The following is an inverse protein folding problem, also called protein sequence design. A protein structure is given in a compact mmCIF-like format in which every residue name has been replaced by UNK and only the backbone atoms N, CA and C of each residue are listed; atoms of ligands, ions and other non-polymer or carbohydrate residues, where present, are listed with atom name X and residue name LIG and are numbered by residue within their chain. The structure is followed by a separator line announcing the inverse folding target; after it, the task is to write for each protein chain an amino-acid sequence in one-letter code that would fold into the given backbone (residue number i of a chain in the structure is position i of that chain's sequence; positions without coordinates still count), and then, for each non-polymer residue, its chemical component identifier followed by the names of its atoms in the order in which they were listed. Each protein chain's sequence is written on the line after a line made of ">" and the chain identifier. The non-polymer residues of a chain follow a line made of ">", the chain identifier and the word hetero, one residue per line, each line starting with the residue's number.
data_IF_452218063371
#
_entry.id   IF_452218063371
#
_cell.length_a   1.000
_cell.length_b   1.000
_cell.length_c   1.000
_cell.angle_alpha   90.00
_cell.angle_beta   90.00
_cell.angle_gamma   90.00
#
_symmetry.space_group_name_H-M   'P 1'
#
loop_
_entity.id
_entity.type
_entity.pdbx_description
1 polymer ?
#
# COMPACT_ATOMS: atom_id res chain seq x y z
N UNK A 1 49.67 -20.80 -36.65
CA UNK A 1 49.19 -20.63 -34.98
C UNK A 1 48.86 -19.13 -34.85
N UNK A 2 49.60 -18.23 -35.36
CA UNK A 2 49.09 -16.66 -35.33
C UNK A 2 47.66 -16.17 -35.88
N UNK A 3 47.42 -16.93 -36.90
CA UNK A 3 46.25 -16.47 -37.79
C UNK A 3 44.81 -17.46 -36.52
N UNK A 4 45.45 -18.42 -36.41
CA UNK A 4 43.76 -18.93 -35.20
C UNK A 4 43.96 -18.26 -34.26
N UNK A 5 45.24 -18.10 -33.73
CA UNK A 5 44.85 -16.89 -32.35
C UNK A 5 44.50 -15.65 -32.40
N UNK A 6 44.43 -14.89 -33.47
CA UNK A 6 43.88 -13.87 -34.05
C UNK A 6 42.37 -14.05 -34.31
N UNK A 7 42.23 -14.60 -35.05
CA UNK A 7 40.72 -15.31 -35.06
C UNK A 7 39.68 -15.33 -34.07
N UNK A 8 40.36 -16.16 -33.11
CA UNK A 8 39.69 -16.53 -31.92
C UNK A 8 39.82 -15.34 -30.80
N UNK A 9 40.86 -14.67 -30.75
CA UNK A 9 40.39 -12.86 -30.17
C UNK A 9 39.60 -12.40 -30.50
N UNK A 10 39.59 -11.84 -31.46
CA UNK A 10 38.35 -11.26 -32.85
C UNK A 10 37.43 -11.77 -31.78
N UNK A 11 36.66 -13.23 -32.54
CA UNK A 11 35.35 -14.01 -32.08
C UNK A 11 35.39 -13.79 -30.29
N UNK A 12 36.05 -14.02 -29.68
CA UNK A 12 36.04 -13.59 -28.01
C UNK A 12 35.30 -11.62 -27.94
N UNK A 13 36.18 -11.41 -28.57
CA UNK A 13 36.05 -9.65 -28.34
C UNK A 13 34.42 -9.71 -28.72
N UNK A 14 34.25 -10.06 -29.95
CA UNK A 14 32.73 -9.87 -30.77
C UNK A 14 31.95 -10.10 -29.50
N UNK A 15 32.27 -11.68 -28.85
CA UNK A 15 31.02 -12.21 -28.13
C UNK A 15 31.01 -11.76 -27.12
N UNK A 16 32.23 -11.22 -26.09
CA UNK A 16 31.96 -10.02 -24.79
C UNK A 16 31.17 -9.00 -25.54
N UNK A 17 31.75 -8.51 -26.46
CA UNK A 17 31.04 -6.94 -27.29
C UNK A 17 29.09 -6.96 -27.25
N UNK A 18 28.87 -8.07 -27.10
CA UNK A 18 27.66 -8.80 -27.15
C UNK A 18 26.94 -9.07 -25.92
N UNK A 19 27.42 -9.09 -24.66
CA UNK A 19 26.96 -9.09 -23.26
C UNK A 19 26.94 -7.98 -22.95
N UNK A 20 25.52 -6.61 -22.76
CA UNK A 20 25.57 -6.08 -22.08
C UNK A 20 25.68 -6.08 -20.75
N UNK A 21 25.79 -4.99 -19.77
CA UNK A 21 26.48 -5.27 -18.56
C UNK A 21 24.24 -5.42 -17.83
N UNK A 22 24.02 -5.84 -17.47
CA UNK A 22 22.71 -6.27 -16.55
C UNK A 22 23.06 -5.62 -15.52
N UNK A 23 22.23 -3.84 -15.68
CA UNK A 23 22.02 -3.23 -14.43
C UNK A 23 20.97 -4.15 -13.77
N UNK A 24 21.53 -3.96 -12.10
CA UNK A 24 21.24 -4.29 -11.29
C UNK A 24 19.43 -3.81 -10.87
N UNK A 25 18.25 -4.33 -11.25
CA UNK A 25 17.03 -4.00 -10.98
C UNK A 25 16.85 -3.14 -9.71
N UNK A 26 17.87 -2.29 -9.37
CA UNK A 26 17.43 -1.33 -8.01
C UNK A 26 15.77 -0.61 -7.40
N UNK A 27 15.01 -0.49 -8.74
CA UNK A 27 13.44 0.24 -8.43
C UNK A 27 12.71 -0.74 -9.18
N UNK A 28 11.35 0.02 -8.99
CA UNK A 28 10.14 -0.35 -10.28
C UNK A 28 10.23 0.68 -10.49
N UNK A 29 9.14 0.79 -11.71
CA UNK A 29 8.50 1.86 -12.57
C UNK A 29 7.12 2.07 -12.32
N UNK A 30 6.36 3.30 -12.27
CA UNK A 30 5.43 3.78 -12.03
C UNK A 30 4.45 2.68 -13.07
N UNK A 31 3.58 2.04 -12.96
CA UNK A 31 2.88 1.38 -13.98
C UNK A 31 1.37 1.96 -14.74
N UNK A 32 0.81 2.87 -13.53
CA UNK A 32 -0.22 3.76 -13.90
C UNK A 32 -1.36 2.82 -12.96
N UNK A 33 -2.29 2.61 -13.71
CA UNK A 33 -3.85 1.48 -13.10
C UNK A 33 -3.57 0.13 -13.29
N UNK A 34 -2.17 -0.31 -13.80
CA UNK A 34 -2.13 -1.37 -13.84
C UNK A 34 -2.54 -2.83 -12.42
N UNK A 35 -2.49 -2.23 -11.24
CA UNK A 35 -2.64 -2.74 -9.63
C UNK A 35 -3.99 -1.90 -8.94
N UNK A 36 -5.17 -1.81 -9.98
CA UNK A 36 -6.00 -1.19 -9.24
C UNK A 36 -6.79 -1.29 -7.97
N UNK A 37 -7.14 -2.89 -7.94
CA UNK A 37 -7.08 -3.21 -6.50
C UNK A 37 -6.06 -2.62 -5.35
N UNK A 38 -5.15 -2.15 -5.49
CA UNK A 38 -3.82 -2.22 -4.64
C UNK A 38 -4.31 -0.16 -4.17
N UNK A 39 -4.09 0.02 -2.50
CA UNK A 39 -4.36 1.14 -2.05
C UNK A 39 -3.21 1.26 -1.10
N UNK A 40 -3.40 2.59 -1.17
CA UNK A 40 -3.03 3.40 -0.20
C UNK A 40 -3.75 3.48 0.98
N UNK A 41 -3.37 2.63 2.49
CA UNK A 41 -4.16 3.01 3.45
C UNK A 41 -3.69 3.89 4.24
N UNK A 42 -4.25 4.79 5.27
CA UNK A 42 -4.46 5.44 6.78
C UNK A 42 -4.82 4.72 7.69
N UNK A 43 -3.99 4.11 8.61
CA UNK A 43 -4.76 3.68 10.14
C UNK A 43 -4.88 5.14 10.59
N UNK A 44 -6.26 4.84 11.60
CA UNK A 44 -6.58 5.94 12.18
C UNK A 44 -7.20 5.25 13.56
N UNK A 45 -6.93 6.17 14.75
CA UNK A 45 -7.29 6.07 15.82
C UNK A 45 -8.73 6.69 16.39
N UNK A 46 -9.69 6.35 16.18
CA UNK A 46 -11.54 7.08 16.51
C UNK A 46 -11.94 6.63 17.62
N UNK A 47 -12.27 7.88 18.45
CA UNK A 47 -13.53 7.98 19.48
C UNK A 47 -14.15 7.90 19.36
N UNK A 48 -15.42 7.48 19.84
CA UNK A 48 -16.49 7.54 19.45
C UNK A 48 -17.51 7.80 21.09
N UNK A 49 -18.45 8.57 20.32
CA UNK A 49 -19.55 9.09 21.76
C UNK A 49 -20.51 7.37 22.09
N UNK A 50 -21.41 7.37 22.91
CA UNK A 50 -22.40 6.62 23.06
C UNK A 50 -23.73 6.59 22.48
N UNK A 51 -23.43 7.61 21.45
CA UNK A 51 -24.53 7.11 20.50
C UNK A 51 -23.68 6.32 19.23
N UNK A 52 -22.28 6.10 19.11
CA UNK A 52 -21.74 5.95 17.86
C UNK A 52 -20.65 6.93 16.72
N UNK A 53 -21.39 8.09 17.44
CA UNK A 53 -20.90 9.47 16.76
C UNK A 53 -19.10 9.27 17.06
N UNK A 54 -18.08 9.80 15.97
CA UNK A 54 -17.27 9.60 16.09
C UNK A 54 -16.92 11.43 16.92
N UNK A 55 -16.00 11.35 18.09
CA UNK A 55 -15.86 12.87 18.39
C UNK A 55 -14.35 12.89 18.51
N UNK A 56 -13.74 11.90 18.19
CA UNK A 56 -11.72 12.16 17.92
C UNK A 56 -11.37 11.18 17.26
N UNK A 57 -10.88 11.74 16.13
CA UNK A 57 -10.25 11.36 14.74
C UNK A 57 -8.67 11.26 14.30
N UNK A 58 -7.79 10.85 14.84
CA UNK A 58 -6.23 10.75 14.48
C UNK A 58 -5.88 9.73 13.51
N UNK A 59 -5.33 10.81 12.66
CA UNK A 59 -3.94 9.55 11.88
C UNK A 59 -2.80 9.42 12.52
N UNK A 60 -2.82 7.89 12.24
CA UNK A 60 -1.63 6.96 12.87
C UNK A 60 -0.26 6.87 11.67
N UNK A 61 -0.30 6.00 10.94
CA UNK A 61 0.71 5.72 9.84
C UNK A 61 0.24 5.50 8.70
N UNK A 62 0.34 5.33 7.68
CA UNK A 62 0.39 4.76 6.10
C UNK A 62 0.64 3.07 6.15
N UNK A 63 0.14 2.49 5.09
CA UNK A 63 0.51 1.30 5.04
C UNK A 63 0.08 1.00 3.45
N UNK A 64 -0.08 0.17 3.25
CA UNK A 64 -0.32 -0.63 1.55
C UNK A 64 -1.41 -1.75 1.72
N UNK A 65 -2.09 -2.17 1.02
CA UNK A 65 -2.75 -3.84 1.05
C UNK A 65 -3.29 -3.31 -0.44
N UNK A 66 -4.41 -4.63 -0.50
CA UNK A 66 -5.04 -5.13 -1.74
C UNK A 66 -6.69 -5.14 -1.08
N UNK A 67 -7.61 -4.82 -2.12
CA UNK A 67 -8.54 -5.11 -2.27
C UNK A 67 -8.83 -6.41 -2.60
N UNK A 68 -9.53 -7.30 -1.47
CA UNK A 68 -9.98 -8.96 -1.99
C UNK A 68 -11.20 -9.37 -2.20
N UNK A 69 -12.94 -8.87 -1.85
CA UNK A 69 -13.21 -8.64 -1.99
C UNK A 69 -14.12 -7.18 -2.01
N UNK A 70 -15.09 -7.07 -2.39
CA UNK A 70 -15.95 -5.36 -2.36
C UNK A 70 -15.85 -4.68 -1.25
N UNK A 71 -16.06 -5.41 0.09
CA UNK A 71 -16.02 -5.34 1.25
C UNK A 71 -14.49 -5.68 2.27
N UNK A 72 -13.54 -5.99 1.78
CA UNK A 72 -12.39 -6.43 2.52
C UNK A 72 -11.12 -6.59 1.56
N UNK A 73 -10.42 -5.50 2.66
CA UNK A 73 -8.74 -4.84 2.01
C UNK A 73 -7.86 -5.88 2.90
N UNK A 74 -7.36 -6.29 2.18
CA UNK A 74 -6.03 -7.87 2.98
C UNK A 74 -4.68 -6.25 3.14
N UNK A 75 -4.41 -6.36 4.19
CA UNK A 75 -3.16 -5.59 4.81
C UNK A 75 -2.04 -6.24 5.95
N UNK A 76 -1.08 -6.23 6.09
CA UNK A 76 -0.66 -6.57 7.27
C UNK A 76 -0.56 -5.98 8.62
N UNK A 77 -0.14 -6.95 10.02
CA UNK A 77 -0.87 -7.18 11.13
C UNK A 77 -0.44 -5.76 12.00
N UNK A 78 0.72 -5.24 11.55
CA UNK A 78 1.32 -4.27 12.19
C UNK A 78 0.87 -3.13 11.73
N UNK A 79 -0.01 -2.97 10.32
CA UNK A 79 -0.92 -1.48 10.21
C UNK A 79 -1.92 -1.75 10.31
N UNK A 80 -2.11 -2.46 11.40
CA UNK A 80 -4.23 -2.69 11.71
C UNK A 80 -3.90 -2.71 13.28
N UNK A 81 -2.74 -2.62 14.23
CA UNK A 81 -2.18 -3.15 15.63
C UNK A 81 -2.86 -2.26 16.19
N UNK A 82 -2.96 -1.94 17.26
CA UNK A 82 -3.15 -1.26 18.37
C UNK A 82 -2.58 -0.07 18.60
N UNK A 83 -2.58 1.20 18.60
CA UNK A 83 -4.04 1.84 18.88
C UNK A 83 -5.03 2.12 17.70
N UNK A 84 -4.67 1.43 16.28
CA UNK A 84 -5.87 1.68 15.47
C UNK A 84 -6.93 0.74 15.37
N UNK A 85 -7.97 1.50 14.84
CA UNK A 85 -9.09 0.70 15.00
C UNK A 85 -9.79 1.44 13.66
N UNK A 86 -9.42 1.95 12.98
CA UNK A 86 -10.38 2.47 11.51
C UNK A 86 -9.09 2.47 10.15
N UNK A 87 -9.34 2.68 9.44
CA UNK A 87 -8.42 3.44 8.36
C UNK A 87 -9.24 3.93 6.96
N UNK A 88 -8.31 4.89 6.35
CA UNK A 88 -8.75 5.64 5.36
C UNK A 88 -8.18 4.97 4.11
N UNK A 89 -8.79 4.54 3.18
CA UNK A 89 -8.38 4.06 1.86
C UNK A 89 -8.36 5.02 0.63
N UNK A 90 -7.41 5.06 -0.10
CA UNK A 90 -7.28 5.54 -1.84
C UNK A 90 -6.32 4.68 -2.73
N UNK A 91 -7.26 4.43 -3.94
CA UNK A 91 -6.60 3.51 -5.01
C UNK A 91 -6.43 4.57 -5.87
N UNK A 92 -6.46 5.24 -6.21
CA UNK A 92 -5.75 6.24 -7.41
C UNK A 92 -4.19 6.25 -7.51
N UNK A 93 -3.92 5.82 -8.57
CA UNK A 93 -2.58 5.66 -8.88
C UNK A 93 -1.68 6.52 -8.41
N UNK A 94 -1.66 7.85 -7.79
CA UNK A 94 -1.41 8.74 -7.54
C UNK A 94 -0.83 10.22 -8.95
N UNK A 95 -0.36 11.35 -8.14
CA UNK A 95 0.21 11.80 -6.58
C UNK A 95 -1.43 12.14 -6.09
N UNK A 96 -1.62 11.14 -5.20
CA UNK A 96 -2.84 11.47 -3.79
C UNK A 96 -2.23 13.09 -3.25
N UNK A 97 -3.14 14.19 -3.75
CA UNK A 97 -3.00 15.05 -3.06
C UNK A 97 -3.42 15.68 -1.58
N UNK A 98 -2.82 16.62 -1.12
CA UNK A 98 -3.32 17.06 -0.03
C UNK A 98 -4.52 17.65 0.78
N UNK A 99 -4.90 16.46 1.71
CA UNK A 99 -6.40 17.43 2.27
C UNK A 99 -6.61 18.61 2.82
N UNK A 100 -7.94 19.08 3.55
CA UNK A 100 -7.92 20.16 4.27
C UNK A 100 -7.10 20.43 5.83
N UNK A 101 -6.10 19.33 6.61
CA UNK A 101 -5.86 18.96 7.56
C UNK A 101 -4.48 19.70 7.25
N UNK A 102 -4.53 20.72 8.04
CA UNK A 102 -3.17 21.92 8.27
C UNK A 102 -1.98 20.90 8.86
N UNK A 103 -2.21 20.48 10.30
CA UNK A 103 -1.11 19.45 10.74
C UNK A 103 -1.71 18.34 11.09
N UNK A 104 -0.76 17.14 11.05
CA UNK A 104 -0.53 15.87 11.08
C UNK A 104 -0.77 15.38 12.42
N UNK A 105 -0.56 16.44 13.44
CA UNK A 105 -0.95 16.22 14.94
C UNK A 105 -2.36 17.01 15.12
N UNK A 106 -3.18 17.16 14.49
CA UNK A 106 -4.46 17.82 14.51
C UNK A 106 -5.42 16.91 14.31
N UNK A 107 -6.57 17.23 14.60
CA UNK A 107 -7.78 15.93 14.64
C UNK A 107 -7.91 16.12 13.10
N UNK A 108 -8.70 14.80 12.71
CA UNK A 108 -9.21 14.55 11.26
C UNK A 108 -10.67 15.03 11.19
N UNK A 109 -11.64 15.18 12.56
CA UNK A 109 -13.17 15.22 12.61
C UNK A 109 -13.28 16.74 11.39
N UNK A 110 -14.22 16.66 10.36
CA UNK A 110 -14.53 17.49 9.89
C UNK A 110 -13.29 18.18 8.50
N UNK A 111 -12.31 17.13 8.60
CA UNK A 111 -11.36 17.49 7.57
C UNK A 111 -11.60 16.30 6.15
N UNK A 112 -11.10 17.11 5.22
CA UNK A 112 -10.91 15.68 3.85
C UNK A 112 -9.89 15.74 3.41
N UNK A 113 -9.83 14.81 2.17
CA UNK A 113 -9.07 14.47 1.50
C UNK A 113 -7.99 13.74 2.09
N UNK A 114 -6.57 13.11 1.78
CA UNK A 114 -5.48 12.77 2.50
C UNK A 114 -4.85 13.85 3.87
N UNK A 115 -4.64 13.29 5.27
CA UNK A 115 -4.67 11.79 5.45
C UNK A 115 -6.24 11.40 5.77
N UNK A 116 -7.20 12.74 5.97
CA UNK A 116 -8.56 12.20 6.87
C UNK A 116 -9.53 11.32 6.50
N UNK A 117 -9.81 11.43 5.32
CA UNK A 117 -10.60 11.04 4.06
C UNK A 117 -10.36 10.56 3.08
N UNK A 118 -10.55 9.37 2.23
CA UNK A 118 -10.34 8.44 1.37
C UNK A 118 -11.57 8.05 0.54
N UNK A 119 -11.19 7.34 -0.41
CA UNK A 119 -12.44 6.72 -1.03
C UNK A 119 -12.98 5.99 -0.32
N UNK A 120 -12.25 5.28 0.37
CA UNK A 120 -13.43 4.38 1.52
C UNK A 120 -12.75 4.12 2.67
N UNK A 121 -13.55 4.07 3.42
CA UNK A 121 -13.05 3.53 5.40
C UNK A 121 -13.57 2.50 5.84
N UNK A 122 -13.13 1.69 6.83
CA UNK A 122 -13.86 0.84 7.60
C UNK A 122 -12.31 0.33 8.72
N UNK A 123 -13.58 -0.69 9.32
CA UNK A 123 -12.95 -1.06 11.11
C UNK A 123 -11.74 -1.75 10.63
N UNK A 124 -10.41 -1.81 11.31
CA UNK A 124 -9.29 -2.93 11.13
C UNK A 124 -9.76 -4.12 11.97
N UNK A 125 -9.01 -5.02 11.82
CA UNK A 125 -9.26 -6.33 12.48
C UNK A 125 -7.02 -6.71 12.46
N UNK A 126 -6.35 -7.02 13.46
CA UNK A 126 -5.57 -7.48 13.35
C UNK A 126 -5.49 -9.30 13.82
N UNK A 127 -4.67 -10.13 13.21
CA UNK A 127 -4.52 -11.70 13.52
C UNK A 127 -4.42 -11.74 14.70
N UNK A 128 -5.11 -11.99 15.37
CA UNK A 128 -4.89 -12.36 17.06
C UNK A 128 -3.78 -13.26 17.47
N UNK A 129 -2.88 -13.54 16.66
CA UNK A 129 -1.42 -14.55 16.61
C UNK A 129 -0.30 -13.28 16.34
N UNK A 130 -0.84 -12.25 15.74
CA UNK A 130 0.36 -11.06 15.55
C UNK A 130 0.76 -10.86 16.75
N UNK A 131 2.29 -10.42 16.40
CA UNK A 131 3.30 -10.01 17.97
C UNK A 131 4.25 -9.27 17.09
N UNK A 132 4.23 -8.00 18.41
CA UNK A 132 5.15 -7.17 17.34
C UNK A 132 7.12 -7.35 17.62
N UNK A 133 6.68 -8.09 18.55
CA UNK A 133 8.59 -8.39 18.88
C UNK A 133 8.68 -9.41 18.11
N UNK A 134 7.42 -10.52 17.38
CA UNK A 134 8.09 -11.48 16.25
C UNK A 134 7.33 -11.08 15.20
N UNK A 135 7.30 -10.05 14.63
CA UNK A 135 6.17 -8.79 13.15
C UNK A 135 6.33 -9.66 12.22
N UNK A 136 7.91 -11.43 11.79
CA UNK A 136 7.42 -12.30 10.73
C UNK A 136 6.53 -12.83 10.76
N UNK A 137 5.90 -13.18 12.02
CA UNK A 137 4.93 -14.39 12.30
C UNK A 137 3.84 -13.74 12.03
N UNK A 138 2.78 -14.08 11.29
CA UNK A 138 0.95 -13.65 11.14
C UNK A 138 0.80 -12.01 11.36
N UNK A 139 1.75 -11.48 10.37
CA UNK A 139 1.87 -10.10 10.24
C UNK A 139 0.55 -10.01 9.08
N UNK A 140 -0.64 -9.90 9.81
CA UNK A 140 -1.61 -10.22 8.92
C UNK A 140 -2.92 -9.98 9.37
N UNK A 141 -3.25 -8.61 8.60
CA UNK A 141 -4.10 -7.45 8.53
C UNK A 141 -5.66 -7.64 7.48
N UNK A 142 -7.07 -7.34 8.22
CA UNK A 142 -7.82 -6.87 7.18
C UNK A 142 -8.48 -5.49 7.42
N UNK A 143 -8.80 -5.14 6.64
CA UNK A 143 -10.04 -3.81 7.27
C UNK A 143 -11.18 -4.02 6.54
N UNK A 144 -12.38 -4.30 6.95
CA UNK A 144 -13.89 -4.43 6.90
C UNK A 144 -14.54 -3.22 6.28
N UNK A 145 -14.95 -3.04 5.31
CA UNK A 145 -14.68 -1.81 4.65
C UNK A 145 -16.79 -0.92 4.79
N UNK A 146 -16.82 -0.50 5.69
CA UNK A 146 -18.24 0.59 5.69
C UNK A 146 -19.09 0.27 4.76
N UNK A 147 -18.37 0.50 3.36
CA UNK A 147 -19.39 0.14 2.30
C UNK A 147 -18.82 -0.33 0.99
N UNK A 148 -19.40 -1.40 0.13
CA UNK A 148 -18.51 -1.78 -1.27
C UNK A 148 -17.84 -1.42 -1.41
N UNK A 149 -16.26 -1.24 -2.20
CA UNK A 149 -15.75 -0.28 -3.21
C UNK A 149 -15.70 -1.31 -4.45
N UNK A 150 -16.09 -0.81 -5.45
CA UNK A 150 -16.21 -1.48 -6.91
C UNK A 150 -14.99 -0.30 -7.96
N UNK A 151 -14.20 -0.98 -8.43
CA UNK A 151 -13.63 -0.26 -9.38
C UNK A 151 -14.60 -0.06 -10.62
N UNK A 152 -14.52 0.48 -12.08
CA UNK A 152 -14.80 0.68 -13.25
C UNK A 152 -14.98 -0.30 -14.00
N UNK A 153 -16.20 -1.66 -13.43
CA UNK A 153 -15.91 -3.03 -14.24
C UNK A 153 -16.57 -3.73 -13.47
N UNK A 154 -16.37 -3.96 -11.90
CA UNK A 154 -16.96 -4.36 -10.96
C UNK A 154 -15.52 -5.30 -9.88
N UNK A 155 -15.66 -6.00 -8.97
CA UNK A 155 -14.51 -6.66 -8.48
C UNK A 155 -14.21 -7.80 -9.87
N UNK A 156 -12.83 -7.73 -9.98
CA UNK A 156 -12.76 -9.29 -10.84
C UNK A 156 -13.28 -9.47 -11.82
N UNK A 157 -13.76 -8.32 -12.85
CA UNK A 157 -14.05 -8.04 -13.81
C UNK A 157 -13.24 -8.01 -15.14
#
# INVERSE_FOLDING_TARGET
>A
MKRITVAFVLALVLVLGLVGVASAITNGQPDGDDHPYVGLMVAQYVEYDTSGEPTSVKPLWRCSGTLISETLFLTAGHCTEAPANYAEIWFDDGPIDRGSLPDLSDECLGETGYPCSGDVGGEVFTHQSYNPAAFFLYDLGVVELDEPWTLAGGYGA
#
